data_IF_185794990920
#
_entry.id   IF_185794990920
#
_cell.length_a   1.000
_cell.length_b   1.000
_cell.length_c   1.000
_cell.angle_alpha   90.00
_cell.angle_beta   90.00
_cell.angle_gamma   90.00
#
_symmetry.space_group_name_H-M   'P 1'
#
loop_
_entity.id
_entity.type
_entity.pdbx_description
1 polymer ?
#
# COMPACT_ATOMS: atom_id res chain seq x y z
N UNK A 1 3.96 -18.00 -7.92
CA UNK A 1 2.39 -17.58 -7.95
C UNK A 1 2.63 -16.89 -9.60
N UNK A 2 1.58 -17.19 -10.93
CA UNK A 2 1.35 -16.60 -11.56
C UNK A 2 0.75 -15.71 -12.01
N UNK A 3 0.87 -14.43 -12.97
CA UNK A 3 -0.25 -13.45 -12.99
C UNK A 3 -1.39 -13.51 -13.04
N UNK A 4 -2.29 -14.67 -13.94
CA UNK A 4 -3.90 -14.71 -13.61
C UNK A 4 -4.34 -15.08 -12.02
N UNK A 5 -3.10 -15.75 -11.39
CA UNK A 5 -3.48 -16.07 -9.82
C UNK A 5 -2.95 -14.87 -8.80
N UNK A 6 -2.58 -14.02 -9.31
CA UNK A 6 -2.07 -12.52 -8.46
C UNK A 6 -3.46 -11.66 -9.11
N UNK A 7 -4.29 -11.64 -10.31
CA UNK A 7 -4.77 -10.87 -10.15
C UNK A 7 -6.37 -11.45 -9.96
N UNK A 8 -6.30 -12.99 -9.63
CA UNK A 8 -7.63 -13.45 -9.21
C UNK A 8 -7.60 -12.90 -7.53
N UNK A 9 -6.57 -12.93 -6.33
CA UNK A 9 -5.76 -12.40 -5.38
C UNK A 9 -6.28 -10.98 -4.88
N UNK A 10 -5.98 -10.67 -6.28
CA UNK A 10 -5.83 -8.23 -5.89
C UNK A 10 -7.39 -8.41 -6.05
N UNK A 11 -8.47 -8.81 -6.82
CA UNK A 11 -9.69 -8.81 -6.85
C UNK A 11 -10.41 -8.96 -5.57
N UNK A 12 -10.35 -10.31 -5.20
CA UNK A 12 -10.53 -10.58 -3.99
C UNK A 12 -10.65 -9.50 -2.48
N UNK A 13 -9.38 -9.56 -2.47
CA UNK A 13 -8.84 -8.44 -1.32
C UNK A 13 -9.33 -7.01 -2.24
N UNK A 14 -10.02 -6.56 -2.61
CA UNK A 14 -10.24 -5.94 -3.28
C UNK A 14 -12.09 -5.66 -2.92
N UNK A 15 -12.83 -6.70 -3.47
CA UNK A 15 -13.87 -6.71 -2.64
C UNK A 15 -14.30 -7.02 -0.89
N UNK A 16 -13.31 -8.03 -0.54
CA UNK A 16 -13.22 -7.52 1.31
C UNK A 16 -12.57 -6.29 1.68
N UNK A 17 -11.67 -5.52 0.79
CA UNK A 17 -11.70 -4.09 1.17
C UNK A 17 -12.42 -2.45 0.81
N UNK A 18 -13.53 -3.11 0.22
CA UNK A 18 -14.43 -2.62 -0.29
C UNK A 18 -13.94 -1.52 -1.73
N UNK A 19 -12.90 -2.10 -1.86
CA UNK A 19 -11.93 -1.20 -2.65
C UNK A 19 -11.75 -2.16 -4.29
N UNK A 20 -11.94 -1.36 -5.26
CA UNK A 20 -11.83 -1.68 -6.83
C UNK A 20 -10.29 -2.04 -6.71
N UNK A 21 -10.06 -2.92 -8.27
CA UNK A 21 -9.10 -3.87 -8.42
C UNK A 21 -8.39 -3.05 -8.86
N UNK A 22 -8.01 -2.24 -9.81
CA UNK A 22 -7.13 -0.89 -10.11
C UNK A 22 -6.71 0.12 -8.44
N UNK A 23 -7.01 0.12 -7.84
CA UNK A 23 -6.92 0.55 -6.86
C UNK A 23 -5.82 -0.28 -5.66
N UNK A 24 -6.53 -1.46 -5.65
CA UNK A 24 -5.39 -2.41 -5.19
C UNK A 24 -4.19 -2.90 -5.68
N UNK A 25 -4.24 -3.20 -6.99
CA UNK A 25 -3.31 -2.84 -8.09
C UNK A 25 -2.04 -1.92 -7.99
N UNK A 26 -2.73 -0.62 -7.98
CA UNK A 26 -2.04 0.16 -7.76
C UNK A 26 -0.86 0.68 -6.27
N UNK A 27 -1.65 0.42 -5.41
CA UNK A 27 -1.54 0.00 -3.59
C UNK A 27 -0.05 -1.02 -3.64
N UNK A 28 -0.24 -2.28 -4.30
CA UNK A 28 0.29 -3.40 -4.49
C UNK A 28 1.53 -2.90 -5.38
N UNK A 29 1.59 -1.77 -6.55
CA UNK A 29 2.78 -1.60 -6.83
C UNK A 29 3.43 -0.81 -6.39
N UNK A 30 2.80 0.20 -5.72
CA UNK A 30 3.68 1.20 -5.14
C UNK A 30 4.59 0.45 -3.71
N UNK A 31 3.86 0.14 -2.81
CA UNK A 31 4.60 -0.58 -2.15
C UNK A 31 5.29 -1.40 -1.95
N UNK A 32 5.44 -2.32 -3.01
CA UNK A 32 6.38 -3.27 -3.27
C UNK A 32 7.58 -2.28 -4.13
N UNK A 33 7.51 -0.92 -4.81
CA UNK A 33 8.53 -0.65 -5.05
C UNK A 33 9.18 0.23 -4.05
N UNK A 34 8.39 0.69 -3.25
CA UNK A 34 9.07 1.36 -2.11
C UNK A 34 9.64 0.54 -1.05
N UNK A 35 9.16 -0.76 -1.15
CA UNK A 35 10.24 -1.66 -0.11
C UNK A 35 11.23 -2.29 -0.97
N UNK A 36 11.32 -2.23 -2.15
CA UNK A 36 12.82 -2.25 -3.23
C UNK A 36 13.82 -1.07 -2.84
N UNK A 37 12.98 0.33 -2.95
CA UNK A 37 13.66 1.33 -3.06
C UNK A 37 14.29 1.63 -1.60
N UNK A 38 13.59 1.69 -0.67
CA UNK A 38 14.49 1.60 1.01
C UNK A 38 15.29 0.31 0.97
N UNK A 39 15.32 -0.38 0.31
CA UNK A 39 16.46 -1.69 0.57
C UNK A 39 17.74 -1.27 -0.71
N UNK A 40 17.50 -0.51 -1.31
CA UNK A 40 18.57 0.02 -2.72
C UNK A 40 19.86 0.45 -2.53
N UNK A 41 21.17 0.91 -2.22
CA UNK A 41 21.78 1.73 -2.58
C UNK A 41 21.54 3.38 -2.94
N UNK A 42 20.25 3.78 -3.85
CA UNK A 42 19.71 4.60 -3.88
C UNK A 42 19.16 5.17 -2.67
N UNK A 43 18.27 4.55 -1.70
CA UNK A 43 17.58 4.95 -0.67
C UNK A 43 17.63 6.23 0.14
N UNK A 44 19.22 6.86 -0.09
CA UNK A 44 19.25 8.09 0.41
C UNK A 44 19.48 9.18 -0.39
N UNK A 45 19.05 8.94 -1.70
CA UNK A 45 18.37 10.30 -2.53
C UNK A 45 17.24 10.62 -2.71
N UNK A 46 16.23 9.28 -2.24
CA UNK A 46 14.74 9.42 -2.66
C UNK A 46 14.12 10.07 -1.09
N UNK A 47 13.54 10.96 -0.91
CA UNK A 47 12.53 11.33 -0.01
C UNK A 47 10.94 10.69 -0.25
N UNK A 48 10.59 10.00 0.27
CA UNK A 48 8.99 9.47 0.06
C UNK A 48 8.33 10.39 1.06
N UNK A 49 7.18 11.60 0.25
CA UNK A 49 6.32 12.27 0.51
C UNK A 49 4.80 11.86 -0.14
N UNK A 50 4.03 13.01 -0.10
CA UNK A 50 2.71 13.00 -0.60
C UNK A 50 2.19 12.84 -0.36
N UNK A 51 0.56 12.46 -1.05
CA UNK A 51 -0.77 12.10 -0.72
C UNK A 51 -0.64 10.56 -0.42
N UNK A 52 0.36 9.62 -1.27
CA UNK A 52 0.29 8.48 -0.50
C UNK A 52 0.54 8.08 1.19
N UNK A 53 1.99 9.23 1.42
CA UNK A 53 2.53 8.99 2.72
C UNK A 53 1.13 9.38 3.63
N UNK A 54 0.63 11.09 3.15
CA UNK A 54 -0.13 11.28 4.23
C UNK A 54 -1.94 10.21 4.35
N UNK A 55 -2.02 9.48 3.45
CA UNK A 55 -2.91 8.01 3.74
C UNK A 55 -2.53 6.96 4.80
N UNK A 56 -1.06 6.66 4.92
CA UNK A 56 -0.56 6.12 5.76
C UNK A 56 -0.64 6.84 7.13
N UNK A 57 -0.60 7.84 7.13
CA UNK A 57 -0.79 8.96 8.06
C UNK A 57 -2.17 8.67 9.25
N UNK A 58 -2.69 8.66 8.31
CA UNK A 58 -4.46 8.53 8.59
C UNK A 58 -4.76 7.41 8.89
N UNK A 59 -4.39 6.53 7.93
CA UNK A 59 -4.88 5.07 8.40
C UNK A 59 -4.17 4.92 9.74
N UNK A 60 -2.86 4.82 10.17
CA UNK A 60 -2.35 4.89 11.99
C UNK A 60 -2.75 5.59 13.00
N UNK A 61 -3.49 6.43 12.06
CA UNK A 61 -3.55 7.65 13.04
C UNK A 61 -5.32 7.13 13.13
N UNK A 62 -6.45 6.57 12.45
CA UNK A 62 -7.71 6.48 12.78
C UNK A 62 -7.56 5.04 13.32
N UNK A 63 -6.19 3.94 13.42
CA UNK A 63 -6.27 3.29 14.54
C UNK A 63 -6.07 3.34 15.54
N UNK A 64 -5.12 4.15 16.01
CA UNK A 64 -4.89 5.17 17.61
C UNK A 64 -6.06 5.20 18.27
N UNK A 65 -7.49 6.10 17.54
CA UNK A 65 -8.16 6.53 18.14
C UNK A 65 -9.11 5.02 18.96
N UNK A 66 -9.26 4.14 18.90
CA UNK A 66 -9.97 2.95 19.67
C UNK A 66 -9.57 2.47 20.50
N UNK A 67 -7.95 3.21 21.02
CA UNK A 67 -7.44 2.89 22.29
C UNK A 67 -7.49 3.60 23.59
N UNK A 68 -8.72 4.92 23.50
CA UNK A 68 -8.86 6.21 23.89
C UNK A 68 -10.19 6.40 24.64
N UNK A 69 -10.88 4.86 25.05
CA UNK A 69 -11.98 5.02 25.51
C UNK A 69 -12.34 3.55 25.99
#
# INVERSE_FOLDING_TARGET
MNEQALKARLKHIGKEKGKNFNEVWKLLLLERFLARLSRSEYSDKFIFKGGLLLSYYLTIGSENRGQIF
#
